data_IF_256404228176
#
_entry.id   IF_256404228176
#
_cell.length_a   1.000
_cell.length_b   1.000
_cell.length_c   1.000
_cell.angle_alpha   90.00
_cell.angle_beta   90.00
_cell.angle_gamma   90.00
#
_symmetry.space_group_name_H-M   'P 1'
#
loop_
_entity.id
_entity.type
_entity.pdbx_description
1 polymer ?
#
# COMPACT_ATOMS: atom_id res chain seq x y z
N UNK A 1 -7.42 -31.84 7.06
CA UNK A 1 -6.48 -31.51 5.51
C UNK A 1 -5.77 -30.84 5.65
N UNK A 2 -5.17 -31.56 4.45
CA UNK A 2 -3.28 -30.54 4.72
C UNK A 2 -3.51 -29.30 3.57
N UNK A 3 -2.75 -28.30 4.85
CA UNK A 3 -2.22 -26.57 3.35
C UNK A 3 -1.81 -27.06 2.28
N UNK A 4 -2.78 -26.43 0.69
CA UNK A 4 -2.05 -26.61 -0.24
C UNK A 4 -1.02 -25.82 -0.61
N UNK A 5 0.29 -26.42 -0.78
CA UNK A 5 1.47 -26.10 -1.27
C UNK A 5 1.38 -24.95 -2.61
N UNK A 6 1.60 -23.85 -2.82
CA UNK A 6 1.33 -23.17 -3.37
C UNK A 6 2.84 -22.64 -4.38
N UNK A 7 2.64 -22.93 -5.43
CA UNK A 7 3.75 -23.11 -6.49
C UNK A 7 3.76 -21.64 -7.62
N UNK A 8 3.23 -20.77 -7.16
CA UNK A 8 2.37 -20.04 -8.82
C UNK A 8 3.19 -18.52 -8.29
N UNK A 9 3.91 -18.59 -7.65
CA UNK A 9 4.22 -17.01 -7.32
C UNK A 9 4.82 -16.00 -8.01
N UNK A 10 4.96 -16.22 -9.19
CA UNK A 10 5.47 -15.68 -10.58
C UNK A 10 4.37 -15.13 -11.39
N UNK A 11 2.82 -15.70 -11.25
CA UNK A 11 2.26 -15.47 -11.70
C UNK A 11 1.24 -14.09 -10.86
N UNK A 12 1.58 -14.47 -9.75
CA UNK A 12 1.02 -13.13 -8.42
C UNK A 12 1.84 -13.66 -7.08
N UNK A 13 2.23 -12.67 -6.66
CA UNK A 13 2.38 -12.81 -5.05
C UNK A 13 1.59 -13.61 -4.16
N UNK A 14 0.78 -14.43 -4.22
CA UNK A 14 -0.10 -14.56 -3.33
C UNK A 14 0.62 -15.91 -2.42
N UNK A 15 -0.09 -15.71 -1.15
CA UNK A 15 -0.96 -14.72 -0.46
C UNK A 15 -0.09 -13.61 0.03
N UNK A 16 -0.50 -12.37 -0.61
CA UNK A 16 -0.03 -10.81 0.20
C UNK A 16 0.69 -11.12 1.57
N UNK A 17 1.39 -10.61 2.34
CA UNK A 17 1.32 -10.34 4.12
C UNK A 17 0.23 -9.88 4.07
N UNK A 18 -0.07 -10.04 5.11
CA UNK A 18 -1.36 -9.29 5.98
C UNK A 18 -1.12 -7.96 6.36
N UNK A 19 -0.05 -7.41 6.35
CA UNK A 19 0.10 -6.32 6.44
C UNK A 19 -0.11 -5.31 5.31
N UNK A 20 -0.26 -5.60 3.74
CA UNK A 20 -0.57 -5.09 2.83
C UNK A 20 -2.19 -4.53 2.61
N UNK A 21 -2.91 -6.08 3.43
CA UNK A 21 -4.60 -6.14 3.08
C UNK A 21 -4.84 -4.70 4.21
N UNK A 22 -3.89 -4.64 5.21
CA UNK A 22 -4.50 -4.05 6.17
C UNK A 22 -4.75 -2.57 6.60
N UNK A 23 -2.99 -2.18 5.75
CA UNK A 23 -3.00 -0.87 5.31
C UNK A 23 -3.99 -0.27 3.83
N UNK A 24 -4.54 -1.47 3.11
CA UNK A 24 -5.35 -1.22 1.68
C UNK A 24 -6.79 -0.80 2.45
N UNK A 25 -6.74 -1.46 3.68
CA UNK A 25 -8.32 -1.86 4.24
C UNK A 25 -8.53 -0.03 4.85
N UNK A 26 -7.51 -0.40 5.71
CA UNK A 26 -7.12 0.97 6.95
C UNK A 26 -7.51 2.72 5.94
N UNK A 27 -6.80 2.61 4.55
CA UNK A 27 -6.78 3.23 3.94
C UNK A 27 -8.37 3.65 3.17
N UNK A 28 -9.28 2.62 2.94
CA UNK A 28 -9.99 2.60 2.38
C UNK A 28 -11.49 3.14 3.22
N UNK A 29 -11.69 2.42 4.68
CA UNK A 29 -12.70 2.70 5.70
C UNK A 29 -12.25 3.64 6.61
N UNK A 30 -11.13 4.10 6.60
CA UNK A 30 -10.70 5.09 7.98
C UNK A 30 -10.06 6.88 6.61
N UNK A 31 -9.56 6.66 5.78
CA UNK A 31 -9.03 7.98 5.28
C UNK A 31 -10.22 8.31 4.25
N UNK A 32 -9.86 7.40 2.75
CA UNK A 32 -10.09 7.72 1.27
C UNK A 32 -10.50 8.95 1.07
N UNK A 33 -9.50 9.79 1.29
CA UNK A 33 -9.35 11.11 0.96
C UNK A 33 -8.47 11.14 -0.39
N UNK A 34 -9.19 12.33 -1.43
CA UNK A 34 -7.87 12.31 -2.53
C UNK A 34 -6.35 13.24 -2.28
N UNK A 35 -5.85 12.48 -2.19
CA UNK A 35 -4.65 13.78 -2.55
C UNK A 35 -4.66 14.62 -3.17
N UNK A 36 -3.73 15.58 -2.13
CA UNK A 36 -3.90 16.56 -3.26
C UNK A 36 -4.67 17.66 -3.70
N UNK A 37 -6.03 16.91 -3.22
CA UNK A 37 -7.62 17.92 -3.68
C UNK A 37 -7.94 18.47 -2.48
N UNK A 38 -7.71 19.40 -1.28
CA UNK A 38 -8.11 20.26 -1.06
C UNK A 38 -6.76 20.70 -0.06
N UNK A 39 -6.88 21.72 1.07
CA UNK A 39 -5.90 22.24 2.17
C UNK A 39 -5.79 21.56 3.34
N UNK A 40 -6.96 21.05 3.56
CA UNK A 40 -7.18 20.27 4.52
C UNK A 40 -6.16 19.64 5.34
N UNK A 41 -6.08 19.45 6.41
CA UNK A 41 -4.88 18.73 7.11
C UNK A 41 -4.87 17.17 6.81
N UNK A 42 -5.60 16.56 6.59
CA UNK A 42 -5.90 14.92 6.39
C UNK A 42 -5.80 14.67 5.01
N UNK A 43 -5.95 15.36 4.21
CA UNK A 43 -5.90 15.34 2.62
C UNK A 43 -4.32 15.95 2.52
N UNK A 44 -3.38 16.71 2.97
CA UNK A 44 -2.25 16.63 2.84
C UNK A 44 -1.62 15.35 2.97
N UNK A 45 -1.88 14.82 4.63
CA UNK A 45 -0.98 14.09 4.93
C UNK A 45 -1.00 12.77 4.07
N UNK A 46 -2.08 12.28 3.64
CA UNK A 46 -2.26 11.29 2.51
C UNK A 46 -1.31 11.48 1.26
N UNK A 47 -1.06 13.04 0.78
CA UNK A 47 -0.59 13.66 0.12
C UNK A 47 1.28 13.11 0.13
N UNK A 48 1.43 12.98 1.68
CA UNK A 48 2.86 13.20 2.17
C UNK A 48 3.05 11.70 2.11
N UNK A 49 1.89 11.04 2.88
CA UNK A 49 2.01 9.47 2.82
C UNK A 49 2.20 8.81 1.12
N UNK A 50 1.74 9.01 0.23
CA UNK A 50 2.36 8.71 -1.13
C UNK A 50 3.74 9.11 -1.75
N UNK A 51 4.01 10.31 -1.29
CA UNK A 51 5.13 10.61 -1.50
C UNK A 51 6.30 9.67 -1.04
N UNK A 52 6.21 9.78 0.64
CA UNK A 52 7.44 9.12 0.99
C UNK A 52 6.99 7.44 0.59
N UNK A 53 6.04 7.15 -0.15
CA UNK A 53 6.20 5.76 -0.81
C UNK A 53 6.73 5.99 -2.08
N UNK A 54 6.91 6.90 -2.73
CA UNK A 54 7.86 6.90 -4.11
C UNK A 54 9.54 7.02 -3.29
N UNK A 55 9.69 8.06 -2.20
CA UNK A 55 10.48 8.05 -1.92
C UNK A 55 11.77 7.02 -1.63
N UNK A 56 10.94 5.83 -1.25
CA UNK A 56 11.02 4.24 -0.16
C UNK A 56 11.42 3.56 -1.68
N UNK A 57 10.63 3.55 -2.60
CA UNK A 57 10.55 3.02 -4.38
C UNK A 57 11.92 2.91 -4.57
N UNK A 58 12.11 4.80 -4.66
CA UNK A 58 13.53 5.56 -5.53
C UNK A 58 14.72 4.48 -5.03
N UNK A 59 14.78 4.63 -3.20
CA UNK A 59 15.97 4.16 -2.82
C UNK A 59 15.72 2.79 -3.05
N UNK A 60 14.88 1.95 -2.72
CA UNK A 60 14.84 0.25 -3.35
C UNK A 60 15.44 -0.18 -4.76
N UNK A 61 14.94 1.13 -5.59
CA UNK A 61 15.52 0.94 -6.79
C UNK A 61 16.49 1.31 -6.58
N UNK A 62 17.35 1.84 -6.48
CA UNK A 62 19.03 3.06 -6.23
C UNK A 62 18.40 3.88 -7.37
N UNK A 63 17.48 4.51 -7.71
CA UNK A 63 16.81 5.59 -8.18
C UNK A 63 17.05 7.27 -7.78
#
# INVERSE_FOLDING_TARGET
>A
MKKPIYLDHAATSAPKPERVARRVHDYLLNEGLSAGRGGYERAMQIGREIENGRARLAKLLNA
#
